data_IF_656088131751
#
_entry.id   IF_656088131751
#
_cell.length_a   1.000
_cell.length_b   1.000
_cell.length_c   1.000
_cell.angle_alpha   90.00
_cell.angle_beta   90.00
_cell.angle_gamma   90.00
#
_symmetry.space_group_name_H-M   'P 1'
#
loop_
_entity.id
_entity.type
_entity.pdbx_description
1 polymer ?
#
# COMPACT_ATOMS: atom_id res chain seq x y z
N UNK A 1 -2.25 -9.69 -0.52
CA UNK A 1 -2.06 -8.11 -0.83
C UNK A 1 -1.14 -7.71 -0.98
N UNK A 2 -0.12 -7.87 -1.73
CA UNK A 2 0.73 -6.95 -2.17
C UNK A 2 0.20 -6.13 -2.97
N UNK A 3 -0.35 -4.87 -2.16
CA UNK A 3 -0.74 -3.82 -2.38
C UNK A 3 0.41 -2.52 -2.26
N UNK A 4 1.42 -2.76 -1.78
CA UNK A 4 2.60 -2.02 -1.37
C UNK A 4 3.37 -2.75 -2.50
N UNK A 5 3.86 -2.10 -4.15
CA UNK A 5 4.36 -1.46 -3.82
C UNK A 5 3.79 0.32 -4.13
N UNK A 6 3.06 0.64 -4.01
CA UNK A 6 2.31 1.65 -3.82
C UNK A 6 2.74 2.52 -2.81
N UNK A 7 3.91 2.58 -2.58
CA UNK A 7 4.70 3.00 -1.61
C UNK A 7 4.91 3.12 0.18
N UNK A 8 4.61 2.40 0.94
CA UNK A 8 4.38 2.70 2.31
C UNK A 8 3.19 2.99 2.73
N UNK A 9 2.41 1.88 3.32
CA UNK A 9 0.91 1.87 3.47
C UNK A 9 0.25 3.40 3.46
N UNK A 10 -0.29 3.10 2.32
CA UNK A 10 -1.63 3.76 2.26
C UNK A 10 -2.66 3.51 3.14
N UNK A 11 -3.22 4.27 4.43
CA UNK A 11 -4.47 4.31 4.78
C UNK A 11 -4.56 3.93 6.19
N UNK A 12 -4.67 4.97 6.91
CA UNK A 12 -4.93 5.31 8.39
C UNK A 12 -4.71 6.68 9.16
N UNK A 13 -6.44 6.93 8.94
CA UNK A 13 -6.41 8.80 9.77
C UNK A 13 -6.46 9.34 10.80
N UNK A 14 -6.31 10.38 10.86
CA UNK A 14 -6.75 11.77 12.06
C UNK A 14 -6.13 11.82 13.31
N UNK A 15 -4.89 13.14 13.12
CA UNK A 15 -4.98 14.26 14.41
C UNK A 15 -5.05 15.94 13.93
N UNK A 16 -5.58 16.30 15.06
CA UNK A 16 -6.10 18.06 15.00
C UNK A 16 -4.79 18.46 15.14
N UNK A 17 -4.40 19.33 14.24
CA UNK A 17 -3.77 21.20 14.03
C UNK A 17 -3.83 21.76 15.28
N UNK A 18 -1.89 21.60 16.25
CA UNK A 18 -1.40 22.67 17.13
C UNK A 18 -0.46 23.50 15.85
N UNK A 19 -0.51 24.71 15.45
CA UNK A 19 0.47 25.04 14.38
C UNK A 19 1.42 25.98 15.94
N UNK A 20 2.52 26.30 14.68
CA UNK A 20 3.58 27.57 14.87
C UNK A 20 4.65 27.67 14.12
N UNK A 21 4.66 28.46 13.14
CA UNK A 21 6.28 29.64 13.51
C UNK A 21 7.41 29.07 12.78
N UNK A 22 7.91 29.42 11.48
CA UNK A 22 9.10 29.76 10.61
C UNK A 22 9.94 30.04 11.20
N UNK A 23 11.16 29.29 11.73
CA UNK A 23 12.69 29.75 11.46
C UNK A 23 13.45 29.26 10.44
N UNK A 24 13.77 30.48 9.83
CA UNK A 24 14.86 29.85 8.51
C UNK A 24 16.06 28.98 9.34
N UNK A 25 16.86 27.89 9.28
CA UNK A 25 17.59 27.50 9.97
C UNK A 25 19.06 27.08 8.88
N UNK A 26 19.57 27.37 8.50
CA UNK A 26 20.77 27.24 7.82
C UNK A 26 21.13 25.78 7.39
N UNK A 27 20.90 25.12 5.71
CA UNK A 27 21.00 24.30 5.34
C UNK A 27 22.59 23.11 6.05
N UNK A 28 22.64 22.72 6.90
CA UNK A 28 23.17 21.59 7.26
C UNK A 28 22.54 20.50 6.47
N UNK A 29 23.50 19.98 5.77
CA UNK A 29 23.76 18.76 4.88
C UNK A 29 22.72 17.61 5.61
N UNK A 30 21.46 17.85 5.40
CA UNK A 30 20.56 16.19 6.16
C UNK A 30 21.41 15.02 6.46
N UNK A 31 22.39 14.81 7.22
CA UNK A 31 22.75 13.25 7.29
C UNK A 31 21.51 12.03 8.18
N UNK A 32 21.47 11.18 7.55
CA UNK A 32 20.40 9.88 7.77
C UNK A 32 18.49 10.10 7.49
N UNK A 33 17.92 9.55 8.30
CA UNK A 33 16.69 9.13 7.78
C UNK A 33 15.86 10.63 7.80
N UNK A 34 16.28 11.64 8.44
CA UNK A 34 15.22 12.62 8.66
C UNK A 34 14.91 13.68 7.03
N UNK A 35 13.48 13.60 7.25
CA UNK A 35 13.49 14.24 5.77
C UNK A 35 12.20 14.13 5.04
N UNK A 36 11.91 15.38 4.39
CA UNK A 36 10.75 14.85 3.58
C UNK A 36 10.86 14.18 2.52
N UNK A 37 10.15 13.21 1.92
CA UNK A 37 10.63 12.24 1.09
C UNK A 37 9.69 12.09 -0.30
N UNK A 38 10.15 12.46 -1.51
CA UNK A 38 9.44 12.00 -2.22
C UNK A 38 9.79 10.54 -3.47
N UNK A 39 8.57 9.98 -3.61
CA UNK A 39 8.58 8.91 -4.25
C UNK A 39 8.81 8.97 -5.65
N UNK A 40 9.87 7.94 -6.29
CA UNK A 40 10.19 7.65 -7.35
C UNK A 40 9.09 6.18 -7.91
N UNK A 41 7.99 6.51 -8.45
CA UNK A 41 7.33 5.44 -9.08
C UNK A 41 8.01 4.89 -10.07
N UNK A 42 8.79 5.37 -11.08
CA UNK A 42 9.75 4.19 -12.03
C UNK A 42 10.84 3.77 -11.41
N UNK A 43 11.05 3.92 -10.26
CA UNK A 43 12.15 2.83 -9.77
C UNK A 43 11.78 1.46 -9.46
N UNK A 44 10.24 1.28 -9.03
CA UNK A 44 9.91 0.35 -8.82
C UNK A 44 9.86 -1.35 -9.08
N UNK A 45 10.26 -1.85 -8.44
CA UNK A 45 10.60 -3.49 -8.96
C UNK A 45 9.78 -4.42 -8.19
N UNK A 46 9.51 -5.74 -8.68
CA UNK A 46 9.04 -6.49 -7.89
C UNK A 46 9.06 -7.68 -8.05
N UNK A 47 9.24 -8.57 -7.26
CA UNK A 47 9.35 -10.19 -6.89
C UNK A 47 8.23 -10.64 -6.15
N UNK A 48 8.14 -11.85 -6.58
CA UNK A 48 7.17 -13.11 -6.48
C UNK A 48 5.68 -12.61 -6.13
N UNK A 49 5.11 -11.15 -6.55
CA UNK A 49 4.01 -9.88 -5.90
C UNK A 49 3.14 -10.17 -7.70
N UNK A 50 3.03 -11.77 -7.86
CA UNK A 50 1.68 -12.25 -8.83
C UNK A 50 0.68 -12.20 -8.04
N UNK A 51 -0.56 -11.69 -8.25
CA UNK A 51 -2.12 -11.90 -8.17
C UNK A 51 -2.91 -12.69 -8.87
N UNK A 52 -3.49 -13.63 -8.28
CA UNK A 52 -4.79 -14.59 -8.97
C UNK A 52 -5.65 -14.20 -8.65
N UNK A 53 -6.93 -13.94 -9.75
CA UNK A 53 -8.57 -14.01 -9.15
C UNK A 53 -8.88 -14.76 -10.63
N UNK A 54 -10.01 -15.38 -9.78
CA UNK A 54 -10.99 -15.91 -10.61
C UNK A 54 -12.74 -15.18 -10.51
N UNK A 55 -12.87 -14.66 -11.68
CA UNK A 55 -14.00 -14.43 -12.01
C UNK A 55 -15.31 -15.26 -13.44
N UNK A 56 -16.03 -15.40 -12.49
CA UNK A 56 -16.86 -17.10 -13.09
C UNK A 56 -18.28 -16.92 -12.11
N UNK A 57 -19.22 -17.39 -13.42
CA UNK A 57 -20.43 -17.53 -12.57
C UNK A 57 -21.06 -17.24 -11.94
N UNK A 58 -20.56 -15.89 -11.94
CA UNK A 58 -21.49 -14.56 -10.62
C UNK A 58 -20.64 -14.36 -9.49
N UNK A 59 -19.23 -15.13 -9.57
CA UNK A 59 -18.37 -14.86 -8.49
C UNK A 59 -17.41 -14.30 -8.71
N UNK A 60 -16.64 -13.54 -7.53
CA UNK A 60 -15.13 -13.19 -7.66
C UNK A 60 -14.76 -13.92 -6.34
N UNK A 61 -13.29 -14.44 -6.79
CA UNK A 61 -12.49 -15.23 -6.15
C UNK A 61 -10.81 -14.59 -6.15
N UNK A 62 -10.33 -14.26 -4.60
CA UNK A 62 -8.96 -13.74 -4.77
C UNK A 62 -8.34 -15.08 -4.41
N UNK A 63 -7.62 -15.83 -5.34
CA UNK A 63 -6.85 -16.91 -4.62
C UNK A 63 -5.55 -16.64 -4.10
N UNK A 64 -4.81 -15.02 -4.55
CA UNK A 64 -3.61 -14.79 -3.79
C UNK A 64 -3.95 -14.08 -2.43
N UNK A 65 -5.22 -13.94 -2.30
CA UNK A 65 -5.53 -13.23 -0.68
C UNK A 65 -5.41 -14.17 0.62
N UNK A 66 -4.46 -13.86 1.77
CA UNK A 66 -4.25 -13.96 2.33
C UNK A 66 -5.25 -13.85 3.65
N UNK A 67 -6.28 -14.77 3.96
CA UNK A 67 -6.83 -15.92 3.40
C UNK A 67 -7.35 -15.78 2.04
N UNK A 68 -7.68 -16.42 1.20
CA UNK A 68 -8.38 -16.21 -0.15
C UNK A 68 -9.89 -16.36 0.49
N UNK A 69 -10.62 -15.45 -0.54
CA UNK A 69 -11.63 -15.37 -0.61
C UNK A 69 -12.59 -15.29 -1.55
N UNK A 70 -13.95 -15.33 -1.51
CA UNK A 70 -15.12 -15.08 -2.42
C UNK A 70 -16.36 -14.38 -2.02
N UNK A 71 -16.79 -13.81 -3.42
CA UNK A 71 -18.18 -12.55 -2.92
C UNK A 71 -18.84 -12.99 -4.31
N UNK A 72 -19.85 -12.78 -3.95
CA UNK A 72 -20.61 -12.31 -5.51
C UNK A 72 -19.67 -11.40 -6.72
N UNK A 73 -20.07 -11.01 -7.32
CA UNK A 73 -19.92 -10.15 -8.78
C UNK A 73 -21.23 -9.27 -8.94
N UNK A 74 -22.24 -9.46 -8.29
CA UNK A 74 -23.42 -8.34 -8.77
C UNK A 74 -23.39 -7.21 -8.22
N UNK A 75 -22.65 -6.33 -7.70
CA UNK A 75 -22.75 -4.72 -7.20
C UNK A 75 -23.48 -4.62 -5.89
N UNK A 76 -23.62 -5.84 -5.32
CA UNK A 76 -24.01 -5.27 -4.00
C UNK A 76 -23.03 -5.69 -2.94
N UNK A 77 -23.29 -4.81 -1.87
CA UNK A 77 -22.23 -5.22 -0.51
C UNK A 77 -22.36 -6.18 -0.04
N UNK A 78 -21.40 -6.95 0.16
CA UNK A 78 -21.52 -7.92 1.24
C UNK A 78 -20.60 -8.00 2.10
N UNK A 79 -20.75 -8.73 3.50
CA UNK A 79 -19.39 -8.71 4.67
C UNK A 79 -18.78 -9.65 4.38
N UNK A 80 -17.63 -9.55 4.65
CA UNK A 80 -16.21 -10.27 5.02
C UNK A 80 -15.58 -9.89 6.20
N UNK A 81 -14.71 -11.29 6.42
CA UNK A 81 -14.25 -10.81 7.74
C UNK A 81 -12.89 -10.77 7.68
N UNK A 82 -11.81 -9.91 7.34
CA UNK A 82 -10.85 -9.19 7.08
C UNK A 82 -10.09 -8.10 7.75
N UNK A 83 -9.19 -8.16 8.21
CA UNK A 83 -8.51 -7.20 8.78
C UNK A 83 -8.64 -5.87 8.09
N UNK A 84 -9.08 -4.66 8.32
CA UNK A 84 -9.26 -3.24 7.83
C UNK A 84 -10.45 -3.03 6.85
N UNK A 85 -11.48 -3.82 6.61
CA UNK A 85 -12.22 -4.09 5.83
C UNK A 85 -13.27 -4.95 6.45
N UNK A 86 -14.72 -4.91 6.38
CA UNK A 86 -15.88 -5.36 6.75
C UNK A 86 -16.66 -5.40 6.02
N UNK A 87 -17.28 -4.70 4.76
CA UNK A 87 -17.27 -5.04 3.24
C UNK A 87 -16.62 -4.85 2.17
N UNK A 88 -16.95 -5.57 0.81
CA UNK A 88 -16.58 -5.60 -0.21
C UNK A 88 -17.82 -5.40 -1.22
N UNK A 89 -17.90 -4.43 -2.24
CA UNK A 89 -19.20 -4.78 -3.34
C UNK A 89 -17.50 -4.91 -4.60
N UNK A 90 -18.33 -5.76 -5.66
CA UNK A 90 -17.32 -6.33 -7.03
C UNK A 90 -18.58 -6.33 -7.74
N UNK A 91 -18.77 -5.35 -9.03
CA UNK A 91 -19.29 -5.57 -10.06
C UNK A 91 -18.70 -5.77 -11.48
N UNK A 92 -19.05 -6.69 -12.26
CA UNK A 92 -18.74 -6.73 -13.91
C UNK A 92 -19.34 -6.01 -14.24
N UNK A 93 -18.90 -5.00 -15.04
CA UNK A 93 -19.12 -3.83 -15.52
C UNK A 93 -19.30 -4.01 -17.17
N UNK A 94 -19.08 -4.62 -17.89
CA UNK A 94 -18.87 -5.32 -19.01
C UNK A 94 -17.76 -6.95 -19.29
N UNK A 95 -17.20 -7.54 -20.62
CA UNK A 95 -15.95 -8.37 -20.83
C UNK A 95 -15.41 -7.93 -19.90
N UNK A 96 -14.48 -6.42 -19.88
CA UNK A 96 -13.23 -6.06 -19.48
C UNK A 96 -12.79 -5.73 -18.69
N UNK A 97 -14.10 -5.49 -18.01
CA UNK A 97 -13.79 -4.15 -16.63
C UNK A 97 -15.16 -5.14 -15.49
N UNK A 98 -14.18 -4.39 -14.35
CA UNK A 98 -14.82 -4.57 -13.45
C UNK A 98 -14.55 -3.68 -12.18
N UNK A 99 -15.27 -3.37 -11.38
CA UNK A 99 -15.44 -2.31 -10.24
C UNK A 99 -15.42 -2.87 -8.84
N UNK A 100 -14.72 -2.47 -8.20
CA UNK A 100 -14.44 -2.91 -6.97
C UNK A 100 -14.65 -1.79 -5.63
N UNK A 101 -15.29 -1.75 -4.31
CA UNK A 101 -15.19 -1.03 -3.66
C UNK A 101 -15.20 -1.88 -2.47
N UNK A 102 -15.05 -1.18 -1.09
CA UNK A 102 -14.31 -1.73 0.10
C UNK A 102 -14.88 -0.47 1.29
N UNK A 103 -15.00 -1.15 2.03
CA UNK A 103 -15.87 -0.38 3.50
C UNK A 103 -14.94 -1.01 5.06
N UNK A 104 -15.40 0.04 5.82
CA UNK A 104 -14.91 -0.30 6.97
C UNK A 104 -15.97 0.37 8.19
N UNK A 105 -16.60 -0.64 8.94
CA UNK A 105 -17.60 0.07 10.13
C UNK A 105 -18.43 1.02 9.62
N UNK A 106 -19.04 1.00 8.19
CA UNK A 106 -20.01 1.61 7.68
C UNK A 106 -19.16 3.07 6.54
N UNK A 107 -17.93 3.14 6.69
CA UNK A 107 -17.27 4.41 5.97
C UNK A 107 -16.90 3.52 4.65
N UNK A 108 -16.76 4.53 3.84
CA UNK A 108 -16.17 3.78 2.42
C UNK A 108 -14.22 4.23 2.42
N UNK A 109 -14.02 2.86 2.33
CA UNK A 109 -12.24 2.50 2.46
C UNK A 109 -11.67 3.15 0.72
N UNK A 110 -12.37 2.97 -0.26
CA UNK A 110 -11.86 3.12 -1.23
C UNK A 110 -12.49 2.39 -2.52
N UNK A 111 -12.22 2.49 -4.03
CA UNK A 111 -12.27 2.26 -4.69
C UNK A 111 -11.52 1.67 -6.22
N UNK A 112 -11.67 0.84 -6.76
CA UNK A 112 -11.12 0.50 -8.24
C UNK A 112 -12.09 0.17 -9.19
N UNK A 113 -11.16 0.46 -10.40
CA UNK A 113 -11.86 0.44 -12.04
C UNK A 113 -10.60 -0.77 -12.39
N UNK A 114 -10.77 -2.02 -12.44
CA UNK A 114 -10.24 -2.83 -13.50
C UNK A 114 -10.55 -3.07 -14.54
N UNK A 115 -9.54 -2.52 -16.15
CA UNK A 115 -10.04 -2.33 -17.25
C UNK A 115 -9.13 -3.86 -17.22
N UNK A 116 -9.17 -4.70 -18.54
CA UNK A 116 -8.09 -5.59 -19.12
C UNK A 116 -8.06 -4.75 -20.24
N UNK A 117 -7.06 -5.01 -21.50
CA UNK A 117 -6.97 -4.38 -22.68
C UNK A 117 -7.26 -5.56 -23.66
N UNK A 118 -7.94 -4.92 -24.73
CA UNK A 118 -8.27 -5.99 -26.27
C UNK A 118 -7.15 -6.84 -26.26
N UNK A 119 -5.96 -6.64 -25.62
CA UNK A 119 -4.80 -8.00 -26.10
C UNK A 119 -5.23 -8.97 -25.16
N UNK A 120 -5.79 -8.88 -24.38
CA UNK A 120 -5.66 -9.88 -23.32
C UNK A 120 -4.55 -9.58 -22.11
N UNK A 121 -3.55 -9.07 -22.53
CA UNK A 121 -2.47 -9.60 -21.70
C UNK A 121 -1.95 -8.33 -20.50
N UNK A 122 -2.58 -7.00 -20.81
CA UNK A 122 -2.70 -5.96 -19.91
C UNK A 122 -3.85 -5.82 -18.99
N UNK A 123 -3.69 -5.14 -18.00
CA UNK A 123 -4.63 -4.53 -16.93
C UNK A 123 -3.90 -3.71 -16.50
N UNK A 124 -5.59 -2.51 -16.54
CA UNK A 124 -4.80 -0.78 -15.84
C UNK A 124 -6.02 -1.05 -14.46
N UNK A 125 -5.42 -0.65 -13.47
CA UNK A 125 -6.50 -0.39 -12.49
C UNK A 125 -6.36 0.91 -11.97
N UNK A 126 -7.66 1.75 -12.15
CA UNK A 126 -7.31 3.25 -11.39
C UNK A 126 -8.16 2.63 -9.88
N UNK A 127 -7.48 3.66 -9.01
CA UNK A 127 -8.17 3.55 -7.57
C UNK A 127 -7.95 4.74 -7.35
N UNK A 128 -8.76 4.84 -6.21
CA UNK A 128 -9.03 6.26 -5.04
C UNK A 128 -9.53 5.27 -4.06
N UNK A 129 -8.54 5.95 -2.61
CA UNK A 129 -8.64 5.51 -2.04
C UNK A 129 -8.84 6.94 -0.80
N UNK A 130 -9.99 6.70 0.59
CA UNK A 130 -10.42 7.74 1.29
C UNK A 130 -10.16 7.35 2.76
N UNK A 131 -9.48 8.96 3.10
CA UNK A 131 -9.06 8.97 4.37
C UNK A 131 -9.59 10.03 5.35
N UNK A 132 -9.61 10.12 6.46
CA UNK A 132 -10.07 11.43 6.84
C UNK A 132 -8.73 12.38 6.79
N UNK A 133 -7.84 11.99 5.97
CA UNK A 133 -6.97 13.12 5.39
C UNK A 133 -7.07 13.71 4.11
N UNK A 134 -7.84 12.88 3.46
CA UNK A 134 -8.66 13.58 2.21
C UNK A 134 -9.12 12.28 1.18
N UNK A 135 -8.60 12.23 0.15
CA UNK A 135 -9.18 11.39 -0.84
C UNK A 135 -7.42 11.19 -1.66
N UNK A 136 -6.68 10.16 -2.11
CA UNK A 136 -6.13 9.80 -2.93
C UNK A 136 -6.35 9.68 -4.08
N UNK A 137 -5.19 9.29 -5.23
CA UNK A 137 -5.61 8.36 -6.57
C UNK A 137 -4.61 7.98 -6.92
N UNK A 138 -4.90 7.06 -8.18
CA UNK A 138 -3.60 6.72 -8.96
C UNK A 138 -4.31 5.56 -9.59
N UNK A 139 -2.86 5.59 -10.32
CA UNK A 139 -3.29 3.69 -12.34
C UNK A 139 -1.40 3.05 -11.39
N UNK A 140 -2.17 1.72 -11.46
CA UNK A 140 -1.41 0.43 -11.40
C UNK A 140 -1.82 -0.16 -12.63
N UNK A 141 -0.64 -0.50 -12.90
CA UNK A 141 -0.43 -1.54 -14.65
C UNK A 141 -0.12 -2.74 -13.95
N UNK A 142 -0.76 -4.09 -14.54
CA UNK A 142 -0.24 -5.06 -14.43
C UNK A 142 -0.26 -6.15 -15.82
N UNK A 143 0.79 -6.95 -15.77
CA UNK A 143 0.57 -8.14 -17.01
C UNK A 143 0.50 -9.22 -17.04
N UNK A 144 -0.42 -10.34 -17.64
CA UNK A 144 -0.63 -11.27 -17.47
C UNK A 144 0.35 -12.36 -17.70
N UNK A 145 0.38 -13.36 -16.36
CA UNK A 145 1.16 -14.23 -16.02
C UNK A 145 0.57 -15.86 -16.87
N UNK A 146 -0.94 -16.11 -16.11
CA UNK A 146 -1.23 -16.72 -16.62
C UNK A 146 -3.07 -16.19 -16.82
N UNK A 147 -3.79 -17.23 -17.74
CA UNK A 147 -4.71 -16.77 -18.36
C UNK A 147 -5.84 -17.45 -17.07
N UNK A 148 -7.38 -16.88 -16.97
CA UNK A 148 -8.14 -17.74 -16.36
C UNK A 148 -8.97 -18.53 -16.83
N UNK A 149 -9.21 -19.28 -15.94
CA UNK A 149 -10.40 -20.80 -16.46
C UNK A 149 -11.26 -19.83 -17.62
N UNK A 150 -11.39 -21.07 -18.44
CA UNK A 150 -11.88 -21.06 -19.95
C UNK A 150 -13.18 -20.89 -19.61
N UNK A 151 -14.14 -19.25 -20.38
CA UNK A 151 -15.38 -19.01 -19.93
C UNK A 151 -15.45 -17.59 -18.50
N UNK A 152 -14.53 -17.88 -17.91
CA UNK A 152 -14.06 -16.66 -17.02
C UNK A 152 -14.12 -15.33 -17.87
N UNK A 153 -14.81 -14.29 -16.76
CA UNK A 153 -14.56 -12.82 -17.55
C UNK A 153 -12.86 -12.74 -17.60
N UNK A 154 -12.41 -11.48 -18.64
CA UNK A 154 -10.87 -11.33 -18.91
C UNK A 154 -9.71 -10.96 -17.67
N UNK A 155 -10.77 -10.39 -16.53
CA UNK A 155 -10.13 -9.87 -15.15
C UNK A 155 -9.26 -11.09 -14.97
N UNK A 156 -9.75 -12.51 -14.98
CA UNK A 156 -9.50 -13.43 -14.46
C UNK A 156 -8.32 -13.78 -14.66
N UNK A 157 -7.30 -14.60 -14.11
CA UNK A 157 -6.34 -15.58 -14.04
C UNK A 157 -4.98 -14.52 -13.15
N UNK A 158 -3.67 -15.07 -13.72
CA UNK A 158 -2.59 -14.68 -12.68
C UNK A 158 -1.90 -13.32 -13.42
N UNK A 159 -1.42 -12.34 -12.75
CA UNK A 159 -1.30 -11.12 -12.74
C UNK A 159 -0.30 -10.74 -11.82
N UNK A 160 0.96 -9.94 -12.83
CA UNK A 160 2.07 -9.51 -11.95
C UNK A 160 2.17 -8.04 -12.47
N UNK A 161 2.23 -7.27 -11.24
CA UNK A 161 2.87 -6.11 -11.77
C UNK A 161 4.18 -5.13 -12.21
N UNK A 162 3.20 -4.48 -12.91
CA UNK A 162 4.33 -3.90 -14.71
C UNK A 162 4.62 -2.42 -14.14
N UNK A 163 3.82 -1.39 -13.07
CA UNK A 163 4.04 -0.41 -13.04
C UNK A 163 3.00 0.28 -12.06
N UNK A 164 3.51 1.77 -11.73
CA UNK A 164 2.35 2.46 -11.31
C UNK A 164 2.58 3.89 -12.09
N UNK A 165 1.85 3.89 -12.79
CA UNK A 165 1.81 5.32 -13.89
C UNK A 165 1.53 6.90 -13.55
N UNK A 166 0.64 6.79 -12.17
CA UNK A 166 0.39 7.74 -11.68
C UNK A 166 -0.15 7.69 -10.31
N UNK A 167 0.17 8.89 -9.06
CA UNK A 167 -0.19 8.39 -8.10
C UNK A 167 -0.39 9.83 -7.24
N UNK A 168 -1.40 10.79 -6.79
CA UNK A 168 -1.18 12.04 -6.34
C UNK A 168 0.05 12.50 -5.47
N UNK A 169 0.47 14.01 -5.13
CA UNK A 169 1.62 14.23 -4.83
C UNK A 169 1.81 13.72 -3.22
N UNK A 170 0.30 13.70 -2.74
CA UNK A 170 0.35 13.97 -1.39
C UNK A 170 0.73 11.73 -1.23
N UNK A 171 0.18 11.59 -1.85
CA UNK A 171 0.68 9.90 -1.42
C UNK A 171 1.58 9.53 -1.99
N UNK A 172 2.15 10.50 -2.81
CA UNK A 172 4.05 10.24 -2.71
C UNK A 172 5.14 10.72 -1.65
N UNK A 173 4.48 11.46 -1.00
CA UNK A 173 5.16 12.34 0.09
C UNK A 173 5.57 11.71 1.84
N UNK A 174 6.45 11.80 1.66
CA UNK A 174 6.52 10.60 3.25
C UNK A 174 7.23 11.51 4.02
N UNK A 175 7.68 11.94 5.28
CA UNK A 175 7.83 12.85 6.60
C UNK A 175 8.57 12.81 7.75
N UNK A 176 9.78 12.25 7.81
CA UNK A 176 10.36 11.56 9.00
C UNK A 176 11.25 12.50 9.73
N UNK A 177 10.66 12.54 10.70
CA UNK A 177 11.59 13.70 12.40
C UNK A 177 12.10 12.46 12.93
N UNK A 178 12.61 12.96 13.80
CA UNK A 178 14.05 12.33 15.05
C UNK A 178 13.82 13.61 16.16
N UNK A 179 13.57 12.95 17.53
CA UNK A 179 14.18 13.61 18.82
C UNK A 179 15.05 12.88 19.66
N UNK A 180 15.88 12.37 19.70
CA UNK A 180 16.82 11.85 19.94
C UNK A 180 16.54 10.12 19.98
N UNK A 181 16.37 9.33 20.40
CA UNK A 181 16.02 7.93 19.82
C UNK A 181 14.72 7.65 19.41
N UNK A 182 13.91 9.04 19.20
CA UNK A 182 12.31 8.62 18.86
C UNK A 182 12.04 9.19 17.47
N UNK A 183 11.58 8.32 16.60
CA UNK A 183 11.07 8.78 15.17
C UNK A 183 9.80 8.72 15.11
N UNK A 184 9.39 9.91 13.93
CA UNK A 184 8.01 9.95 14.16
C UNK A 184 8.41 10.23 12.02
N UNK A 185 7.13 9.08 11.76
CA UNK A 185 7.20 9.10 10.55
C UNK A 185 5.72 9.69 10.03
N UNK A 186 5.58 10.33 9.22
CA UNK A 186 4.24 10.86 8.81
C UNK A 186 3.83 10.74 7.08
N UNK A 187 3.18 10.04 6.85
CA UNK A 187 2.54 9.95 5.46
C UNK A 187 0.94 10.43 5.31
N UNK A 188 0.70 10.59 3.33
CA UNK A 188 -0.73 10.85 3.85
C UNK A 188 -1.99 9.91 4.04
N UNK A 189 -2.78 10.57 5.21
CA UNK A 189 -3.90 9.77 6.23
C UNK A 189 -2.86 8.56 6.74
N UNK A 190 -1.51 9.07 7.33
CA UNK A 190 -1.24 7.85 8.00
C UNK A 190 0.51 8.02 9.06
N UNK A 191 0.53 7.59 9.96
CA UNK A 191 2.09 7.96 10.43
C UNK A 191 1.80 7.03 12.11
N UNK A 192 3.24 6.99 12.36
CA UNK A 192 3.68 6.66 13.97
C UNK A 192 4.48 7.36 14.84
N UNK A 193 4.54 7.27 15.81
CA UNK A 193 5.52 7.81 16.81
C UNK A 193 6.41 6.51 17.10
N UNK A 194 7.76 6.46 17.46
CA UNK A 194 7.90 5.32 17.83
C UNK A 194 9.45 4.87 18.41
N UNK A 195 10.45 4.86 19.26
CA UNK A 195 11.63 4.67 19.46
C UNK A 195 12.09 3.75 18.91
N UNK A 196 13.14 3.96 18.75
CA UNK A 196 14.57 2.95 17.71
C UNK A 196 15.11 2.01 18.53
N UNK A 197 14.55 1.12 17.97
CA UNK A 197 14.89 -0.51 18.88
C UNK A 197 13.63 -0.51 20.43
N UNK A 198 12.60 0.22 19.90
CA UNK A 198 11.30 -0.64 21.49
C UNK A 198 10.52 -0.94 20.57
N UNK A 199 9.79 -1.09 21.75
CA UNK A 199 8.38 -1.93 21.39
C UNK A 199 7.81 -1.75 19.75
N UNK A 200 6.80 -2.71 19.63
CA UNK A 200 5.90 -2.50 18.52
C UNK A 200 4.76 -1.43 18.99
N UNK A 201 4.37 0.02 18.31
CA UNK A 201 3.55 0.67 18.24
C UNK A 201 2.28 0.81 17.59
N UNK A 202 1.42 1.70 17.85
CA UNK A 202 0.02 1.69 17.17
C UNK A 202 0.55 2.08 15.70
N UNK A 203 0.16 2.19 14.32
CA UNK A 203 0.21 2.97 13.61
C UNK A 203 -1.24 3.95 13.42
N UNK A 204 -1.01 5.12 13.18
CA UNK A 204 -2.15 6.09 13.28
C UNK A 204 -3.37 5.65 12.55
N UNK A 205 -4.58 5.35 12.47
CA UNK A 205 -5.47 5.28 11.50
C UNK A 205 -5.34 3.61 11.21
N UNK A 206 -4.63 3.23 11.57
CA UNK A 206 -4.61 1.54 11.09
C UNK A 206 -6.36 1.24 11.46
N UNK A 207 -7.00 0.29 10.33
CA UNK A 207 -8.11 -0.38 10.88
C UNK A 207 -7.81 -1.41 10.75
N UNK A 208 -5.98 -2.26 10.45
CA UNK A 208 -6.49 -3.35 10.47
C UNK A 208 -5.49 -4.24 11.77
N UNK A 209 -5.49 -3.46 12.84
CA UNK A 209 -4.81 -4.05 14.11
C UNK A 209 -3.27 -3.89 13.45
N UNK A 210 -2.38 -3.68 12.70
CA UNK A 210 -1.30 -3.61 12.88
C UNK A 210 -0.39 -2.99 13.74
N UNK A 211 0.51 -3.29 13.77
CA UNK A 211 1.32 -2.45 14.72
C UNK A 211 2.66 -2.14 13.91
N UNK A 212 3.50 -1.70 14.48
CA UNK A 212 4.80 -1.64 13.95
C UNK A 212 6.18 -1.06 15.28
N UNK A 213 7.17 -1.27 14.64
CA UNK A 213 8.45 -1.48 15.29
C UNK A 213 9.46 -0.93 14.49
N UNK A 214 10.53 0.00 14.77
CA UNK A 214 11.56 0.39 13.67
C UNK A 214 13.01 0.17 14.79
N UNK A 215 13.69 0.06 14.02
CA UNK A 215 15.12 -0.06 14.60
C UNK A 215 16.51 0.29 13.63
N UNK A 216 17.23 0.72 14.34
CA UNK A 216 18.43 0.78 13.24
C UNK A 216 19.43 0.23 12.79
N UNK A 217 19.19 -0.26 12.05
CA UNK A 217 20.34 -2.03 11.61
C UNK A 217 21.61 -1.31 11.24
N UNK A 218 22.33 -0.50 11.10
CA UNK A 218 23.49 0.16 10.93
C UNK A 218 23.48 1.86 10.41
N UNK A 219 24.45 2.60 10.25
CA UNK A 219 24.44 4.24 10.47
C UNK A 219 23.74 4.76 9.68
N UNK A 220 23.26 4.40 8.20
CA UNK A 220 21.98 4.61 7.35
C UNK A 220 20.91 3.60 7.03
N UNK A 221 21.22 2.80 7.81
CA UNK A 221 20.25 1.68 7.38
C UNK A 221 19.26 1.38 8.60
N UNK A 222 17.82 1.17 8.44
CA UNK A 222 16.77 0.99 9.44
C UNK A 222 15.73 -0.33 8.98
N UNK A 223 14.75 -0.72 9.67
CA UNK A 223 14.12 -1.59 9.59
C UNK A 223 12.84 -1.26 10.35
N UNK A 224 11.68 -1.60 9.25
CA UNK A 224 10.58 -1.52 10.08
C UNK A 224 9.90 -3.05 10.10
N UNK A 225 9.54 -3.49 10.92
CA UNK A 225 8.75 -4.10 11.16
C UNK A 225 7.07 -4.27 11.60
N UNK A 226 6.18 -4.92 10.51
CA UNK A 226 4.71 -4.77 10.99
C UNK A 226 4.35 -6.06 11.43
N UNK A 227 3.21 -6.25 12.25
CA UNK A 227 2.81 -7.36 13.33
C UNK A 227 1.69 -7.19 13.47
N UNK A 228 0.98 -8.31 13.27
CA UNK A 228 -0.69 -8.27 13.85
C UNK A 228 -1.20 -9.81 13.80
N UNK A 229 -2.05 -9.79 14.98
CA UNK A 229 -2.06 -10.77 16.11
C UNK A 229 -1.04 -11.35 16.39
N UNK A 230 0.44 -11.15 16.66
CA UNK A 230 1.70 -11.93 17.00
C UNK A 230 2.56 -12.18 16.10
N UNK A 231 1.63 -11.93 14.46
CA UNK A 231 2.51 -12.63 13.10
C UNK A 231 3.18 -11.27 12.74
N UNK A 232 4.20 -11.49 11.94
CA UNK A 232 5.17 -10.43 11.00
C UNK A 232 4.34 -10.31 9.96
N UNK A 233 3.91 -9.63 9.32
CA UNK A 233 2.78 -9.03 7.81
C UNK A 233 3.52 -8.38 7.13
N UNK A 234 4.85 -7.78 7.42
CA UNK A 234 5.71 -7.06 6.97
C UNK A 234 7.26 -5.96 7.13
N UNK A 235 7.92 -6.90 6.57
CA UNK A 235 9.13 -5.97 6.86
C UNK A 235 9.76 -5.12 5.82
N UNK A 236 10.28 -3.83 6.33
CA UNK A 236 10.71 -2.98 5.46
C UNK A 236 12.09 -2.72 5.74
N UNK A 237 13.16 -2.84 5.24
CA UNK A 237 14.59 -2.24 5.10
C UNK A 237 15.02 -0.98 4.28
N UNK A 238 15.47 -0.22 5.23
CA UNK A 238 15.72 1.38 4.35
C UNK A 238 17.23 1.66 4.38
N UNK A 239 17.40 2.20 3.60
CA UNK A 239 19.12 2.55 3.16
C UNK A 239 18.90 3.58 3.05
N UNK A 240 19.82 4.90 3.50
CA UNK A 240 19.67 5.93 3.05
C UNK A 240 21.44 6.13 2.61
N UNK A 241 21.37 6.77 1.45
CA UNK A 241 22.86 7.05 0.50
C UNK A 241 22.41 8.42 0.03
N UNK A 242 22.98 9.78 0.49
CA UNK A 242 22.61 11.31 0.72
C UNK A 242 21.62 11.62 0.44
N UNK A 243 20.74 11.83 -0.35
CA UNK A 243 19.44 12.43 -0.70
C UNK A 243 18.35 11.11 -1.71
N UNK A 244 18.69 10.03 -1.52
CA UNK A 244 17.94 8.75 -2.35
C UNK A 244 18.30 7.69 -0.85
N UNK A 245 16.73 7.26 -0.85
CA UNK A 245 16.33 6.71 0.46
C UNK A 245 15.87 5.15 -0.44
N UNK A 246 16.57 3.94 -0.35
CA UNK A 246 15.88 3.46 -0.64
C UNK A 246 14.91 2.40 0.48
N UNK A 247 14.12 1.53 -0.15
CA UNK A 247 13.25 0.78 0.17
C UNK A 247 12.98 -0.27 0.15
N UNK A 248 13.28 -1.71 0.61
CA UNK A 248 13.04 -2.65 0.55
C UNK A 248 11.67 -3.20 1.26
N UNK A 249 10.56 -3.35 0.72
CA UNK A 249 9.58 -3.75 1.14
C UNK A 249 9.45 -5.71 1.21
N UNK A 250 8.83 -6.74 2.05
CA UNK A 250 8.60 -8.10 1.72
C UNK A 250 7.27 -8.09 3.02
N UNK A 251 6.48 -9.14 2.24
CA UNK A 251 5.40 -9.62 2.66
C UNK A 251 5.98 -11.01 3.31
N UNK A 252 6.32 -11.77 4.44
CA UNK A 252 6.94 -12.54 4.64
C UNK A 252 5.91 -14.14 5.03
N UNK A 253 4.23 -13.60 4.15
CA UNK A 253 3.42 -14.59 4.26
C UNK A 253 3.43 -15.17 3.18
N UNK A 254 4.16 -14.69 2.22
CA UNK A 254 3.82 -15.09 0.89
C UNK A 254 5.33 -14.71 0.04
N UNK A 255 6.38 -14.52 0.90
CA UNK A 255 7.35 -14.29 0.40
C UNK A 255 7.81 -13.11 -0.30
N UNK A 256 6.97 -12.08 -1.14
CA UNK A 256 6.91 -11.45 -1.90
C UNK A 256 7.64 -9.85 -1.67
N UNK A 257 7.95 -9.10 -2.74
CA UNK A 257 8.80 -8.23 -2.40
C UNK A 257 8.39 -7.01 -3.40
N UNK A 258 8.73 -5.98 -2.79
CA UNK A 258 9.12 -4.90 -4.04
C UNK A 258 9.95 -3.80 -3.75
N UNK A 259 10.95 -3.53 -4.07
CA UNK A 259 11.99 -2.45 -3.88
C UNK A 259 11.63 -0.98 -5.14
N UNK A 260 11.93 0.22 -4.30
CA UNK A 260 11.90 1.80 -4.78
C UNK A 260 13.05 2.50 -4.22
N UNK A 261 12.95 3.12 -4.78
CA UNK A 261 13.27 4.82 -4.23
C UNK A 261 12.81 6.24 -3.83
N UNK A 262 13.03 6.89 -2.94
CA UNK A 262 12.98 8.24 -2.18
C UNK A 262 13.57 9.26 -2.96
N UNK A 263 13.49 10.36 -3.03
CA UNK A 263 14.34 11.82 -2.89
C UNK A 263 13.96 12.58 -1.83
N UNK A 264 15.29 13.00 -1.52
CA UNK A 264 14.72 14.38 -0.21
C UNK A 264 14.59 15.36 -0.77
N UNK A 265 13.40 16.39 -0.48
CA UNK A 265 13.66 17.73 -0.82
C UNK A 265 14.13 18.77 -0.08
#
# INVERSE_FOLDING_TARGET
MTALAAITLVLGTAACSGGAESDTAEATAATGIVGTWTVNLDSAEWENANSNYAIADGEYTCNSCLPPYSVAADGNWQSVDRPGLDQVMITVVDDNTVELASRFEGEDQGKSVWTVGEDGQTMTINWTNYEDAGETTGTSMMTRVEAGPDGSHAASGEWAPAGVSEMSDEARSVTITEDGDTITFASFGGGYTATLGGDAVTIDGDNSGTMVAIEKTGDNTYRETFTRDGETTGVNDWTVDGDTLTVVATDPRDDSKVSWTATRQ
#
